data_IF_702473726710
#
_entry.id   IF_702473726710
#
_cell.length_a   1.000
_cell.length_b   1.000
_cell.length_c   1.000
_cell.angle_alpha   90.00
_cell.angle_beta   90.00
_cell.angle_gamma   90.00
#
_symmetry.space_group_name_H-M   'P 1'
#
loop_
_entity.id
_entity.type
_entity.pdbx_description
1 polymer ?
#
# COMPACT_ATOMS: atom_id res chain seq x y z
N UNK A 1 -3.19 11.80 -19.62
CA UNK A 1 -2.12 11.93 -20.64
C UNK A 1 -1.95 10.19 -20.62
N UNK A 2 -0.79 10.14 -21.30
CA UNK A 2 0.07 8.74 -22.14
C UNK A 2 1.03 8.74 -20.89
N UNK A 3 1.51 7.80 -20.68
CA UNK A 3 3.02 7.42 -20.08
C UNK A 3 4.06 8.03 -20.60
N UNK A 4 4.39 8.18 -21.90
CA UNK A 4 5.11 8.86 -22.93
C UNK A 4 5.00 10.47 -22.82
N UNK A 5 3.87 10.92 -22.56
CA UNK A 5 3.59 12.17 -22.30
C UNK A 5 3.80 12.88 -20.84
N UNK A 6 4.00 11.62 -19.51
CA UNK A 6 3.90 11.59 -18.21
C UNK A 6 5.47 12.43 -17.79
N UNK A 7 6.04 11.29 -19.18
CA UNK A 7 7.71 11.31 -18.93
C UNK A 7 8.65 12.18 -19.44
N UNK A 8 7.81 12.68 -20.73
CA UNK A 8 8.29 14.41 -21.38
C UNK A 8 7.99 15.73 -20.12
N UNK A 9 6.75 15.27 -20.00
CA UNK A 9 6.34 16.78 -18.46
C UNK A 9 7.48 16.26 -17.38
N UNK A 10 7.60 15.24 -17.15
CA UNK A 10 8.59 15.44 -15.80
C UNK A 10 9.98 15.92 -16.02
N UNK A 11 10.55 15.01 -16.80
CA UNK A 11 12.34 15.24 -17.69
C UNK A 11 12.01 16.64 -17.89
N UNK A 12 11.19 17.51 -18.17
CA UNK A 12 11.25 19.14 -18.50
C UNK A 12 11.00 19.85 -17.29
N UNK A 13 10.71 19.03 -16.22
CA UNK A 13 10.82 20.07 -15.00
C UNK A 13 11.73 19.22 -13.91
N UNK A 14 11.92 18.39 -14.10
CA UNK A 14 13.13 17.45 -13.07
C UNK A 14 13.94 16.76 -14.32
N UNK A 15 15.10 17.63 -14.78
CA UNK A 15 16.03 16.76 -15.90
C UNK A 15 17.00 15.79 -14.99
N UNK A 16 16.94 16.26 -14.10
CA UNK A 16 18.26 15.02 -13.05
C UNK A 16 17.44 13.58 -12.79
N UNK A 17 16.32 13.19 -12.72
CA UNK A 17 15.53 11.95 -12.80
C UNK A 17 16.04 11.13 -13.93
N UNK A 18 16.40 9.76 -13.82
CA UNK A 18 16.99 9.06 -14.62
C UNK A 18 15.52 8.08 -14.39
N UNK A 19 14.56 8.11 -16.06
CA UNK A 19 13.12 7.68 -15.76
C UNK A 19 13.26 6.79 -17.12
N UNK A 20 12.61 5.90 -17.03
CA UNK A 20 12.54 4.56 -17.89
C UNK A 20 11.56 5.19 -19.16
N UNK A 21 12.06 5.31 -20.52
CA UNK A 21 10.85 5.33 -21.57
C UNK A 21 10.00 3.68 -21.80
N UNK A 22 8.97 4.15 -22.59
CA UNK A 22 8.49 2.98 -22.92
C UNK A 22 9.19 2.10 -23.87
N UNK A 23 9.70 2.61 -24.64
CA UNK A 23 11.15 1.58 -25.40
C UNK A 23 12.19 0.79 -24.13
N UNK A 24 12.31 1.20 -23.49
CA UNK A 24 13.12 0.60 -22.51
C UNK A 24 12.68 -0.40 -20.95
N UNK A 25 11.45 -0.79 -21.10
CA UNK A 25 10.05 -1.61 -20.29
C UNK A 25 10.86 -3.21 -20.92
N UNK A 26 11.74 -3.45 -22.00
CA UNK A 26 12.74 -4.54 -22.21
C UNK A 26 13.40 -5.04 -21.27
N UNK A 27 13.69 -3.84 -20.64
CA UNK A 27 14.51 -4.58 -18.91
C UNK A 27 13.94 -4.51 -18.13
N UNK A 28 12.54 -4.82 -17.58
CA UNK A 28 11.95 -5.76 -16.95
C UNK A 28 12.10 -7.27 -17.20
N UNK A 29 12.55 -7.85 -16.08
CA UNK A 29 12.02 -9.44 -16.05
C UNK A 29 11.13 -10.23 -16.93
N UNK A 30 9.56 -9.49 -16.66
CA UNK A 30 8.28 -9.82 -16.91
C UNK A 30 7.63 -8.33 -17.18
N UNK A 31 7.71 -8.11 -18.27
CA UNK A 31 7.44 -7.25 -19.38
C UNK A 31 5.94 -7.14 -19.24
N UNK A 32 5.13 -8.08 -19.11
CA UNK A 32 3.84 -7.87 -19.44
C UNK A 32 3.22 -7.44 -18.06
N UNK A 33 4.06 -7.96 -16.77
CA UNK A 33 3.12 -7.51 -15.44
C UNK A 33 4.03 -5.84 -15.36
N UNK A 34 5.32 -5.49 -15.70
CA UNK A 34 5.43 -3.99 -15.67
C UNK A 34 4.77 -3.36 -16.62
N UNK A 35 4.07 -3.83 -17.59
CA UNK A 35 3.33 -2.68 -18.18
C UNK A 35 1.81 -2.37 -17.90
N UNK A 36 1.53 -3.66 -17.46
CA UNK A 36 0.02 -3.70 -16.80
C UNK A 36 0.66 -2.69 -15.11
N UNK A 37 1.62 -2.60 -14.90
CA UNK A 37 1.70 -1.76 -12.81
C UNK A 37 1.69 -0.11 -13.49
N UNK A 38 2.62 0.02 -14.58
CA UNK A 38 2.65 1.15 -15.46
C UNK A 38 1.21 1.81 -16.04
N UNK A 39 0.56 1.45 -16.94
CA UNK A 39 -0.64 1.19 -17.29
C UNK A 39 -1.57 1.70 -16.15
N UNK A 40 -1.86 0.87 -15.16
CA UNK A 40 -2.72 0.48 -13.74
C UNK A 40 -2.10 2.34 -13.14
N UNK A 41 -1.24 2.45 -12.63
CA UNK A 41 -0.62 3.66 -12.02
C UNK A 41 -0.58 4.94 -12.99
N UNK A 42 -1.08 4.77 -14.33
CA UNK A 42 -1.00 6.12 -15.47
C UNK A 42 -2.57 6.22 -15.26
N UNK A 43 -3.00 5.04 -15.20
CA UNK A 43 -5.01 5.70 -15.08
C UNK A 43 -5.24 5.92 -13.98
N UNK A 44 -4.55 5.62 -13.11
CA UNK A 44 -4.90 6.47 -11.70
C UNK A 44 -4.54 7.71 -11.39
N UNK A 45 -3.43 8.36 -11.81
CA UNK A 45 -2.54 9.93 -12.14
C UNK A 45 -3.52 10.60 -12.78
N UNK A 46 -4.00 9.75 -13.78
CA UNK A 46 -4.79 10.67 -14.88
C UNK A 46 -6.09 10.97 -14.21
N UNK A 47 -6.67 9.30 -13.74
CA UNK A 47 -8.71 10.04 -12.64
C UNK A 47 -7.73 10.97 -11.25
N UNK A 48 -6.94 10.39 -10.76
CA UNK A 48 -6.53 11.64 -9.98
C UNK A 48 -6.31 13.16 -10.15
N UNK A 49 -5.79 13.60 -10.90
CA UNK A 49 -5.34 14.98 -11.84
C UNK A 49 -6.51 15.15 -12.24
N UNK A 50 -7.72 14.77 -12.93
CA UNK A 50 -9.49 15.21 -13.42
C UNK A 50 -9.87 15.62 -12.53
N UNK A 51 -9.92 14.57 -11.38
CA UNK A 51 -11.03 14.14 -10.59
C UNK A 51 -10.82 15.41 -8.91
N UNK A 52 -9.42 15.45 -8.74
CA UNK A 52 -9.11 16.50 -8.02
C UNK A 52 -8.81 18.05 -8.28
N UNK A 53 -8.57 18.00 -9.66
CA UNK A 53 -8.11 19.53 -10.60
C UNK A 53 -6.79 19.65 -9.50
N UNK A 54 -6.05 18.42 -9.33
CA UNK A 54 -4.31 18.92 -9.24
C UNK A 54 -3.66 18.50 -10.35
N UNK A 55 -2.39 18.44 -10.11
CA UNK A 55 -1.50 18.11 -11.20
C UNK A 55 -0.52 17.11 -10.47
N UNK A 56 -0.87 15.92 -10.97
CA UNK A 56 0.12 14.71 -10.12
C UNK A 56 0.63 13.22 -11.87
N UNK A 57 1.66 13.56 -11.82
CA UNK A 57 2.19 12.68 -12.94
C UNK A 57 2.92 11.38 -12.19
N UNK A 58 2.69 9.94 -13.03
CA UNK A 58 3.47 9.00 -12.89
C UNK A 58 5.16 8.75 -13.73
N UNK A 59 5.88 8.39 -13.52
CA UNK A 59 6.99 7.67 -13.99
C UNK A 59 7.75 6.28 -13.01
N UNK A 60 8.68 5.92 -14.34
CA UNK A 60 9.53 4.24 -13.80
C UNK A 60 11.12 4.90 -13.55
N UNK A 61 11.40 5.37 -11.93
CA UNK A 61 13.00 5.36 -12.08
C UNK A 61 13.53 4.01 -12.45
N UNK A 62 14.87 4.09 -13.07
CA UNK A 62 15.97 3.71 -13.77
C UNK A 62 16.86 3.30 -12.40
N UNK A 63 16.33 2.18 -10.96
CA UNK A 63 16.97 2.29 -10.16
C UNK A 63 16.40 0.45 -9.49
N UNK A 64 17.36 -0.58 -9.36
CA UNK A 64 16.96 -1.35 -8.70
C UNK A 64 16.40 -1.68 -7.29
N UNK A 65 16.54 -0.86 -6.72
CA UNK A 65 15.99 -0.62 -5.17
C UNK A 65 14.68 -1.02 -5.13
N UNK A 66 13.90 -1.58 -4.07
CA UNK A 66 12.85 -1.41 -3.55
C UNK A 66 12.29 -0.03 -3.00
N UNK A 67 11.41 0.63 -3.60
CA UNK A 67 11.33 2.31 -3.35
C UNK A 67 10.26 2.73 -3.96
N UNK A 68 9.09 3.21 -3.57
CA UNK A 68 8.72 4.29 -3.93
C UNK A 68 8.89 5.97 -3.53
N UNK A 69 7.81 6.94 -4.30
CA UNK A 69 8.66 8.44 -3.95
C UNK A 69 7.74 9.12 -4.71
N UNK A 70 6.80 10.15 -3.15
CA UNK A 70 6.39 10.97 -3.53
C UNK A 70 7.13 12.24 -3.98
N UNK A 71 6.96 12.99 -5.03
CA UNK A 71 7.95 14.61 -5.15
C UNK A 71 6.81 15.47 -5.07
N UNK A 72 6.94 16.87 -4.48
CA UNK A 72 6.09 17.74 -5.13
C UNK A 72 6.82 19.01 -5.24
N UNK A 73 6.83 19.48 -6.73
CA UNK A 73 7.26 20.92 -6.98
C UNK A 73 6.68 21.67 -7.48
N UNK A 74 5.71 23.39 -7.06
CA UNK A 74 5.47 23.82 -7.46
C UNK A 74 3.82 23.89 -8.19
N UNK A 75 3.37 22.99 -6.98
CA UNK A 75 2.22 22.38 -7.21
C UNK A 75 1.64 20.82 -7.93
N UNK A 76 2.88 20.47 -8.54
CA UNK A 76 3.05 19.51 -9.76
C UNK A 76 3.23 18.17 -8.38
N UNK A 77 2.50 17.37 -8.19
CA UNK A 77 3.49 15.92 -8.14
C UNK A 77 3.52 15.15 -8.96
N UNK A 78 4.57 14.15 -8.25
CA UNK A 78 5.17 13.05 -9.09
C UNK A 78 5.07 11.78 -8.16
N UNK A 79 4.29 10.71 -8.39
CA UNK A 79 4.32 9.34 -7.91
C UNK A 79 5.89 8.58 -8.84
N UNK A 80 7.07 7.90 -8.20
CA UNK A 80 8.22 7.80 -8.80
C UNK A 80 7.75 6.33 -8.55
N UNK A 81 7.94 5.04 -8.53
CA UNK A 81 8.15 3.71 -8.29
C UNK A 81 9.47 3.08 -9.38
N UNK A 82 10.22 2.83 -8.38
CA UNK A 82 11.90 2.29 -9.10
C UNK A 82 11.11 1.30 -9.95
N UNK A 83 12.15 0.79 -10.39
CA UNK A 83 11.93 -0.82 -11.56
C UNK A 83 12.41 -1.96 -10.43
N UNK A 84 13.08 -1.59 -9.57
CA UNK A 84 13.27 -2.50 -8.53
C UNK A 84 12.00 -3.01 -7.67
N UNK A 85 11.26 -1.83 -7.20
CA UNK A 85 9.94 -2.20 -6.67
C UNK A 85 8.67 -3.33 -7.38
N UNK A 86 8.79 -2.24 -9.19
CA UNK A 86 7.87 -3.26 -10.04
C UNK A 86 8.82 -4.13 -10.09
N UNK A 87 9.53 -5.18 -10.02
CA UNK A 87 9.88 -6.57 -10.23
C UNK A 87 9.60 -7.19 -9.10
N UNK A 88 9.85 -6.83 -8.06
CA UNK A 88 9.94 -7.48 -6.38
C UNK A 88 8.23 -7.38 -6.09
N UNK A 89 7.51 -6.29 -6.89
CA UNK A 89 6.12 -6.96 -6.51
C UNK A 89 5.12 -7.75 -7.25
N UNK A 90 5.84 -7.96 -8.42
CA UNK A 90 5.01 -9.32 -8.99
C UNK A 90 5.77 -10.73 -8.09
N UNK A 91 6.52 -10.55 -7.80
CA UNK A 91 7.22 -11.63 -6.61
C UNK A 91 5.94 -11.96 -5.20
N UNK A 92 5.89 -10.80 -4.67
CA UNK A 92 5.08 -10.82 -3.76
C UNK A 92 3.87 -10.94 -3.90
N UNK A 93 3.15 -10.38 -4.64
CA UNK A 93 1.87 -11.25 -4.88
C UNK A 93 1.91 -12.15 -5.65
N UNK A 94 2.90 -13.12 -6.09
CA UNK A 94 2.74 -14.62 -6.44
C UNK A 94 2.99 -15.82 -5.08
N UNK A 95 4.01 -14.67 -4.16
CA UNK A 95 4.03 -16.08 -3.03
C UNK A 95 3.23 -15.55 -2.18
N UNK A 96 2.60 -14.81 -2.23
CA UNK A 96 1.21 -13.93 -1.30
C UNK A 96 0.28 -14.80 -1.89
N UNK A 97 -0.15 -15.11 -2.93
CA UNK A 97 -1.69 -16.20 -3.63
C UNK A 97 -1.31 -17.04 -2.84
N UNK A 98 0.35 -17.55 -3.32
CA UNK A 98 0.77 -19.28 -3.42
C UNK A 98 0.99 -19.97 -2.38
N UNK A 99 1.19 -19.19 -0.94
CA UNK A 99 1.14 -19.15 0.08
C UNK A 99 -0.70 -19.19 0.30
N UNK A 100 -1.46 -18.54 0.48
CA UNK A 100 -2.94 -18.55 0.35
C UNK A 100 -3.44 -20.12 -0.10
N UNK A 101 -3.57 -20.05 -1.67
CA UNK A 101 -3.38 -21.48 -2.34
C UNK A 101 -3.08 -22.51 -1.58
N UNK A 102 -1.97 -22.53 -0.67
CA UNK A 102 -1.56 -23.88 -0.44
C UNK A 102 -2.11 -24.32 1.01
N UNK A 103 -2.95 -23.35 1.36
CA UNK A 103 -4.23 -24.04 2.92
C UNK A 103 -5.15 -24.78 1.75
N UNK A 104 -5.81 -25.32 3.04
CA UNK A 104 -6.91 -26.04 2.55
C UNK A 104 -8.49 -25.66 2.55
N UNK A 105 -8.18 -24.52 3.40
CA UNK A 105 -9.61 -23.49 2.76
C UNK A 105 -9.69 -23.12 1.77
N UNK A 106 -8.48 -22.32 1.18
CA UNK A 106 -8.02 -21.62 -0.25
C UNK A 106 -8.84 -23.03 -1.15
N UNK A 107 -8.06 -24.35 -1.51
CA UNK A 107 -7.94 -24.56 -2.32
C UNK A 107 -9.89 -25.67 -2.78
N UNK A 108 -10.18 -25.83 -1.62
CA UNK A 108 -11.26 -26.22 -1.20
C UNK A 108 -12.49 -24.89 -2.01
N UNK A 109 -12.33 -23.98 -1.95
CA UNK A 109 -13.36 -22.75 -2.75
C UNK A 109 -12.81 -21.87 -3.73
N UNK A 110 -11.77 -22.34 -4.19
CA UNK A 110 -10.92 -21.79 -5.38
C UNK A 110 -10.29 -22.94 -6.37
N UNK A 111 -10.91 -22.76 -7.86
CA UNK A 111 -10.37 -23.80 -9.00
C UNK A 111 -8.61 -22.89 -9.29
N UNK A 112 -8.13 -23.50 -10.25
CA UNK A 112 -6.81 -23.51 -10.46
C UNK A 112 -7.42 -22.06 -11.89
N UNK A 113 -8.10 -22.22 -12.54
CA UNK A 113 -8.81 -21.25 -12.75
C UNK A 113 -8.78 -19.47 -12.12
N UNK A 114 -9.74 -19.82 -11.18
CA UNK A 114 -9.54 -18.87 -10.35
C UNK A 114 -8.53 -18.64 -9.70
N UNK A 115 -7.26 -19.15 -9.58
CA UNK A 115 -5.92 -18.56 -9.29
C UNK A 115 -5.26 -17.77 -10.04
N UNK A 116 -5.99 -17.59 -11.37
CA UNK A 116 -5.45 -16.70 -12.23
C UNK A 116 -5.99 -15.14 -12.61
N UNK A 117 -7.25 -15.45 -11.75
CA UNK A 117 -8.19 -14.17 -11.53
C UNK A 117 -7.75 -13.53 -10.28
N UNK A 118 -7.97 -14.08 -8.93
CA UNK A 118 -7.37 -13.86 -8.27
C UNK A 118 -5.92 -13.31 -7.83
N UNK A 119 -4.69 -13.61 -8.67
CA UNK A 119 -3.35 -13.48 -8.84
C UNK A 119 -3.40 -11.64 -9.50
N UNK A 120 -4.35 -11.68 -10.64
CA UNK A 120 -4.70 -10.37 -11.53
C UNK A 120 -5.61 -8.85 -10.01
N UNK A 121 -6.54 -9.66 -9.21
CA UNK A 121 -7.14 -8.81 -8.85
C UNK A 121 -6.06 -8.30 -7.63
N UNK A 122 -5.23 -9.36 -6.94
CA UNK A 122 -4.37 -8.78 -6.02
C UNK A 122 -3.30 -8.32 -6.57
N UNK A 123 -2.52 -8.66 -7.91
CA UNK A 123 -2.07 -7.27 -8.33
C UNK A 123 -2.44 -6.24 -8.31
N UNK A 124 -3.51 -5.99 -9.38
CA UNK A 124 -4.32 -4.02 -9.04
C UNK A 124 -4.56 -3.88 -7.25
N UNK A 125 -4.64 -4.65 -6.40
CA UNK A 125 -5.01 -4.15 -5.49
C UNK A 125 -3.99 -3.93 -4.46
N UNK A 126 -2.86 -4.78 -5.14
CA UNK A 126 -0.92 -3.80 -4.51
C UNK A 126 -1.01 -2.49 -5.22
N UNK A 127 -0.47 -2.44 -5.95
CA UNK A 127 -0.93 -1.32 -7.33
C UNK A 127 -1.55 0.08 -6.58
N UNK A 128 -2.85 -0.50 -6.71
CA UNK A 128 -3.57 0.60 -6.16
C UNK A 128 -3.51 0.95 -3.99
N UNK A 129 -2.91 0.51 -3.75
CA UNK A 129 -2.49 0.39 -2.18
C UNK A 129 -1.34 2.09 -2.33
N UNK A 130 0.00 0.90 -2.86
CA UNK A 130 0.95 1.77 -3.56
C UNK A 130 0.44 3.07 -4.23
N UNK A 131 -0.29 3.43 -5.09
CA UNK A 131 -0.72 4.72 -5.97
C UNK A 131 -1.32 5.50 -4.70
N UNK A 132 -2.07 4.89 -3.98
CA UNK A 132 -2.82 5.57 -3.50
C UNK A 132 -1.99 6.42 -1.79
N UNK A 133 -1.11 5.12 -1.59
CA UNK A 133 -0.45 5.94 -0.37
C UNK A 133 0.44 7.03 -1.11
N UNK A 134 1.19 6.86 -2.11
CA UNK A 134 2.02 8.22 -2.63
C UNK A 134 1.15 8.89 -3.09
N UNK A 135 0.02 8.91 -3.61
CA UNK A 135 -0.88 10.05 -3.79
C UNK A 135 -1.18 11.02 -2.30
N UNK A 136 -1.36 10.00 -1.20
CA UNK A 136 -1.65 10.61 0.19
C UNK A 136 -0.83 12.08 0.22
N UNK A 137 0.55 11.17 0.38
CA UNK A 137 1.55 11.84 0.27
C UNK A 137 1.50 13.33 -0.40
N UNK A 138 1.48 13.32 -1.73
CA UNK A 138 1.23 14.46 -2.27
C UNK A 138 -0.11 15.28 -2.04
N UNK A 139 -1.00 14.93 -1.75
CA UNK A 139 -2.20 16.05 -0.95
C UNK A 139 -1.93 16.04 -0.06
N UNK A 140 -1.56 15.62 1.24
CA UNK A 140 -0.68 16.26 2.12
C UNK A 140 0.16 17.69 2.46
N UNK A 141 0.81 17.57 1.37
CA UNK A 141 1.94 18.11 0.97
C UNK A 141 1.29 19.40 0.17
N UNK A 142 0.43 19.12 -0.89
CA UNK A 142 0.05 20.43 -1.50
C UNK A 142 -0.57 21.49 -0.72
N UNK A 143 -1.60 20.98 0.44
CA UNK A 143 -2.23 21.73 1.51
C UNK A 143 -0.89 22.35 2.05
N UNK A 144 -0.05 22.67 1.92
CA UNK A 144 1.22 23.14 3.30
C UNK A 144 1.73 24.47 2.30
N UNK A 145 0.97 25.32 1.46
CA UNK A 145 1.35 26.31 0.92
C UNK A 145 2.11 26.12 -0.67
N UNK A 146 2.76 26.84 -1.88
CA UNK A 146 2.64 26.87 -3.22
C UNK A 146 4.23 27.07 -3.45
N UNK A 147 4.87 27.21 -2.58
CA UNK A 147 6.59 27.16 -2.86
C UNK A 147 7.47 26.47 -2.81
N UNK A 148 7.09 24.93 -2.05
CA UNK A 148 7.90 24.07 -1.53
C UNK A 148 7.68 23.07 -2.10
N UNK A 149 9.31 22.60 -2.26
CA UNK A 149 9.77 21.23 -2.79
C UNK A 149 9.81 20.22 -1.61
N UNK A 150 9.54 18.91 -2.11
CA UNK A 150 9.36 17.56 -0.81
C UNK A 150 9.49 16.67 -1.77
N UNK A 151 9.77 15.88 -0.87
CA UNK A 151 10.64 14.22 -1.71
C UNK A 151 10.24 13.62 -0.68
N UNK A 152 9.87 12.35 -0.55
CA UNK A 152 9.29 11.52 -0.02
C UNK A 152 9.60 10.19 -0.62
N UNK A 153 10.21 9.36 0.70
CA UNK A 153 10.73 8.19 0.13
C UNK A 153 9.89 6.51 1.78
N UNK A 154 9.14 6.05 0.82
CA UNK A 154 8.99 4.81 1.54
C UNK A 154 10.13 3.95 2.59
N UNK A 155 10.97 4.11 1.85
CA UNK A 155 12.43 3.30 2.61
C UNK A 155 12.96 3.58 3.73
N UNK A 156 13.16 2.88 5.00
CA UNK A 156 12.92 3.58 6.21
C UNK A 156 15.02 3.93 5.55
N UNK A 157 15.12 4.71 6.32
CA UNK A 157 16.83 5.22 6.09
C UNK A 157 17.45 5.52 7.87
N UNK A 158 18.75 4.54 8.31
CA UNK A 158 19.08 4.47 9.66
C UNK A 158 20.17 6.06 9.93
N UNK A 159 19.55 6.69 8.36
CA UNK A 159 19.92 8.23 8.77
C UNK A 159 18.87 9.06 9.43
N UNK A 160 17.72 9.15 9.06
CA UNK A 160 17.19 9.63 9.30
C UNK A 160 16.11 9.78 10.57
N UNK A 161 16.29 11.10 11.52
CA UNK A 161 16.26 10.89 12.56
C UNK A 161 14.60 10.72 13.43
N UNK A 162 14.11 10.62 13.86
CA UNK A 162 12.97 10.48 14.57
C UNK A 162 12.12 11.70 14.48
N UNK A 163 10.80 11.84 13.74
CA UNK A 163 9.68 12.90 14.12
C UNK A 163 8.37 12.48 14.01
N UNK A 164 7.82 13.00 15.01
CA UNK A 164 6.77 12.41 15.40
C UNK A 164 5.47 12.72 13.58
N UNK A 165 5.70 14.04 13.06
CA UNK A 165 5.27 14.53 12.15
C UNK A 165 5.85 13.34 11.08
N UNK A 166 6.29 13.03 10.55
CA UNK A 166 6.63 11.66 9.45
C UNK A 166 5.47 10.29 9.90
N UNK A 167 5.93 9.88 11.61
CA UNK A 167 4.92 8.98 11.83
C UNK A 167 3.34 8.88 11.49
N UNK A 168 2.85 9.95 11.61
CA UNK A 168 1.68 10.75 11.59
C UNK A 168 1.50 10.72 10.22
N UNK A 169 2.15 11.40 9.43
CA UNK A 169 1.66 11.16 7.34
C UNK A 169 1.67 10.02 7.11
N UNK A 170 3.21 8.91 7.20
CA UNK A 170 2.69 7.54 6.81
C UNK A 170 1.63 6.69 6.96
N UNK A 171 1.48 6.39 8.60
CA UNK A 171 0.16 6.36 9.16
C UNK A 171 -1.21 6.73 8.56
N UNK A 172 -1.15 7.85 8.21
CA UNK A 172 -2.60 8.47 7.13
C UNK A 172 -2.28 8.45 6.14
N UNK A 173 -1.43 7.98 5.47
CA UNK A 173 -1.26 7.42 3.91
C UNK A 173 -1.31 5.88 3.54
N UNK A 174 -0.63 5.62 4.93
CA UNK A 174 -1.18 3.73 4.71
C UNK A 174 -2.84 3.87 4.82
N UNK A 175 -3.49 4.17 6.28
CA UNK A 175 -5.16 4.23 5.86
C UNK A 175 -5.39 4.57 4.80
N UNK A 176 -5.26 5.78 3.91
CA UNK A 176 -5.59 6.37 3.01
C UNK A 176 -5.79 5.03 1.64
N UNK A 177 -4.38 4.87 1.45
CA UNK A 177 -4.41 3.56 0.35
C UNK A 177 -4.90 2.08 0.70
N UNK A 178 -4.74 1.80 1.98
CA UNK A 178 -6.15 0.65 2.32
C UNK A 178 -6.95 0.75 2.13
N UNK A 179 -7.87 1.71 2.37
CA UNK A 179 -9.05 2.38 2.32
C UNK A 179 -9.43 2.03 0.84
N UNK A 180 -8.82 3.02 0.02
CA UNK A 180 -8.82 2.60 -1.79
C UNK A 180 -9.12 1.13 -1.90
N UNK A 181 -7.77 0.21 -1.81
CA UNK A 181 -8.07 -0.80 -1.97
C UNK A 181 -9.03 -1.39 -1.61
N UNK A 182 -8.99 -1.18 -0.17
CA UNK A 182 -10.49 -1.97 0.55
C UNK A 182 -11.64 -2.11 -0.35
N UNK A 183 -12.37 -0.61 -0.62
CA UNK A 183 -13.31 -0.39 -1.60
C UNK A 183 -13.50 -0.98 -2.52
N UNK A 184 -12.08 -1.18 -3.41
CA UNK A 184 -12.58 -1.98 -4.57
C UNK A 184 -12.53 -3.76 -4.54
N UNK A 185 -11.88 -4.16 -3.32
CA UNK A 185 -12.36 -5.68 -3.22
C UNK A 185 -13.89 -5.76 -2.69
N UNK A 186 -14.02 -5.27 -1.84
CA UNK A 186 -15.63 -5.26 -1.97
C UNK A 186 -16.36 -4.68 -2.90
N UNK A 187 -15.84 -4.29 -4.07
CA UNK A 187 -16.76 -3.53 -4.94
C UNK A 187 -16.93 -5.18 -6.52
N UNK A 188 -15.42 -5.50 -6.12
CA UNK A 188 -15.44 -7.03 -6.78
C UNK A 188 -16.03 -7.94 -6.62
N UNK A 189 -16.26 -8.31 -4.84
CA UNK A 189 -16.88 -9.40 -3.94
C UNK A 189 -18.21 -9.02 -4.49
N UNK A 190 -18.77 -7.97 -4.40
CA UNK A 190 -20.33 -7.62 -4.51
C UNK A 190 -21.04 -8.06 -6.07
N UNK A 191 -19.91 -7.98 -7.08
CA UNK A 191 -19.98 -7.72 -8.69
C UNK A 191 -19.80 -9.05 -9.09
N UNK A 192 -19.49 -9.73 -8.12
CA UNK A 192 -19.33 -11.19 -8.95
C UNK A 192 -21.18 -11.72 -8.75
N UNK A 193 -21.46 -11.73 -9.82
CA UNK A 193 -23.11 -12.87 -9.87
C UNK A 193 -23.34 -14.17 -8.79
N UNK A 194 -22.61 -13.96 -8.01
CA UNK A 194 -23.14 -14.93 -6.76
C UNK A 194 -23.76 -14.41 -5.92
N UNK A 195 -24.79 -15.31 -5.04
CA UNK A 195 -24.96 -14.79 -3.55
C UNK A 195 -23.50 -14.43 -2.58
N UNK A 196 -23.99 -13.81 -1.72
CA UNK A 196 -23.14 -13.13 -0.89
C UNK A 196 -21.95 -14.48 -0.13
N UNK A 197 -21.15 -14.46 -0.60
CA UNK A 197 -20.29 -15.46 -0.10
C UNK A 197 -19.49 -15.67 1.12
N UNK A 198 -19.65 -15.83 2.34
CA UNK A 198 -18.85 -15.14 3.00
C UNK A 198 -17.62 -15.94 3.67
N UNK A 199 -17.38 -17.04 2.59
CA UNK A 199 -16.01 -18.03 2.62
C UNK A 199 -15.11 -17.09 1.31
N UNK A 200 -15.98 -16.41 0.31
CA UNK A 200 -15.59 -15.78 -0.27
C UNK A 200 -14.49 -14.75 0.15
N UNK A 201 -15.57 -14.21 1.09
CA UNK A 201 -15.25 -12.73 1.76
C UNK A 201 -14.31 -12.85 2.41
N UNK A 202 -14.48 -14.11 3.49
CA UNK A 202 -13.33 -13.97 4.64
C UNK A 202 -11.93 -14.37 3.39
N UNK A 203 -12.01 -15.36 2.24
CA UNK A 203 -10.67 -15.43 1.61
C UNK A 203 -9.70 -14.50 0.97
N UNK A 204 -10.58 -13.73 0.77
CA UNK A 204 -10.83 -12.76 -0.28
C UNK A 204 -9.94 -11.29 0.84
N UNK A 205 -10.41 -11.48 1.96
CA UNK A 205 -9.64 -10.90 2.75
C UNK A 205 -8.66 -11.06 3.46
N UNK A 206 -8.40 -12.08 3.97
CA UNK A 206 -7.07 -12.69 4.56
C UNK A 206 -5.92 -12.82 3.51
N UNK A 207 -6.35 -12.50 2.26
CA UNK A 207 -5.32 -12.58 1.41
C UNK A 207 -5.05 -10.88 0.97
N UNK A 208 -5.97 -10.56 1.52
CA UNK A 208 -5.66 -8.71 1.31
C UNK A 208 -5.00 -8.43 2.54
N UNK A 209 -5.36 -8.37 3.61
CA UNK A 209 -4.32 -8.20 5.16
C UNK A 209 -2.86 -8.86 4.41
N UNK A 210 -2.74 -10.06 4.26
CA UNK A 210 -1.62 -10.41 4.12
C UNK A 210 -0.82 -10.06 2.95
N UNK A 211 -1.04 -9.50 1.72
CA UNK A 211 -0.35 -9.01 0.74
C UNK A 211 0.24 -7.89 1.14
N UNK A 212 -0.65 -6.74 1.90
CA UNK A 212 -0.15 -6.02 2.49
C UNK A 212 0.85 -5.76 3.75
N UNK A 213 0.69 -6.54 4.83
CA UNK A 213 1.71 -6.99 5.17
C UNK A 213 3.25 -7.02 5.13
N UNK A 214 2.80 -8.24 3.79
CA UNK A 214 3.93 -8.80 2.83
C UNK A 214 4.64 -6.97 2.45
N UNK A 215 4.17 -6.20 1.64
CA UNK A 215 4.64 -5.36 1.26
C UNK A 215 5.26 -4.39 2.29
N UNK A 216 4.62 -4.09 3.06
CA UNK A 216 5.14 -3.01 4.39
C UNK A 216 6.77 -3.74 5.15
N UNK A 217 6.33 -5.14 4.64
CA UNK A 217 7.25 -6.07 5.61
C UNK A 217 8.82 -5.75 4.54
N UNK A 218 8.86 -5.90 3.60
CA UNK A 218 9.61 -5.68 2.10
C UNK A 218 10.09 -4.45 2.26
N UNK A 219 9.76 -3.36 2.25
CA UNK A 219 10.26 -1.50 2.70
C UNK A 219 10.53 -1.74 4.14
N UNK A 220 10.50 -2.62 4.74
CA UNK A 220 11.57 -2.78 6.35
C UNK A 220 12.43 -3.37 6.58
N UNK A 221 12.84 -3.93 4.96
CA UNK A 221 14.55 -4.27 5.22
C UNK A 221 15.12 -5.62 6.19
N UNK A 222 14.27 -5.76 7.02
CA UNK A 222 15.30 -6.71 8.12
C UNK A 222 14.41 -5.50 9.62
N UNK A 223 14.11 -4.76 9.38
CA UNK A 223 13.63 -4.34 10.76
C UNK A 223 12.47 -4.64 11.76
N UNK A 224 11.71 -5.90 11.05
CA UNK A 224 10.59 -6.12 11.67
C UNK A 224 10.84 -6.95 13.37
N UNK A 225 12.38 -7.32 13.17
CA UNK A 225 12.28 -8.08 14.43
C UNK A 225 12.61 -7.17 15.78
N UNK A 226 13.19 -6.00 15.45
CA UNK A 226 13.46 -5.59 16.97
C UNK A 226 12.60 -4.12 16.24
N UNK A 227 11.53 -4.21 17.76
CA UNK A 227 10.63 -3.26 17.82
C UNK A 227 11.07 -1.54 18.35
N UNK A 228 10.20 -0.90 17.51
CA UNK A 228 10.59 0.75 17.78
C UNK A 228 9.12 1.46 17.74
N UNK A 229 9.95 2.42 18.97
CA UNK A 229 8.57 3.26 18.43
C UNK A 229 8.86 4.73 18.26
N UNK A 230 9.84 5.69 18.42
CA UNK A 230 10.48 6.85 18.27
C UNK A 230 11.97 6.72 17.99
N UNK A 231 12.59 6.29 17.14
CA UNK A 231 13.73 5.71 16.59
C UNK A 231 14.17 6.07 14.93
N UNK A 232 13.05 5.83 14.22
CA UNK A 232 13.38 5.88 12.97
C UNK A 232 12.52 7.00 12.60
N UNK A 233 12.46 6.95 10.93
CA UNK A 233 11.91 7.90 10.26
C UNK A 233 10.24 8.06 10.06
N UNK A 234 10.12 6.99 10.13
CA UNK A 234 8.78 6.01 10.06
C UNK A 234 8.27 5.12 11.04
N UNK A 235 7.21 4.89 11.29
CA UNK A 235 6.24 3.78 12.30
C UNK A 235 6.81 2.62 12.17
N UNK A 236 6.68 1.57 13.40
CA UNK A 236 7.50 0.48 13.25
C UNK A 236 6.91 -0.61 11.77
N UNK A 237 7.22 -1.54 11.37
CA UNK A 237 6.12 -2.47 10.26
C UNK A 237 5.02 -3.29 11.29
N UNK A 238 5.29 -3.51 12.04
CA UNK A 238 4.36 -4.29 12.90
C UNK A 238 3.17 -3.37 12.96
N UNK A 239 3.61 -1.93 13.30
CA UNK A 239 2.27 -0.91 14.05
C UNK A 239 1.83 -0.36 12.64
N UNK A 240 2.54 -0.33 11.34
CA UNK A 240 1.88 0.03 10.26
C UNK A 240 0.98 -1.51 9.79
N UNK A 241 1.17 -2.75 9.67
CA UNK A 241 0.21 -3.85 9.68
C UNK A 241 -0.81 -4.05 10.14
N UNK A 242 -0.83 -3.33 12.17
CA UNK A 242 -1.58 -3.92 12.58
C UNK A 242 -2.49 -2.54 12.61
N UNK A 243 -2.75 -1.11 12.42
CA UNK A 243 -3.66 -0.07 11.36
C UNK A 243 -3.84 -0.46 10.70
N UNK A 244 -3.26 -1.12 9.41
CA UNK A 244 -4.14 -1.09 8.27
C UNK A 244 -5.10 -2.26 8.58
N UNK A 245 -4.50 -3.62 8.92
CA UNK A 245 -5.92 -4.27 9.29
C UNK A 245 -6.44 -4.11 10.30
N UNK A 246 -6.51 -3.14 10.96
CA UNK A 246 -7.77 -2.89 12.12
C UNK A 246 -8.69 -2.18 10.70
N UNK A 247 -7.78 -1.03 9.54
CA UNK A 247 -8.75 -0.31 8.75
C UNK A 247 -9.57 -0.78 8.16
N UNK A 248 -8.63 -2.11 7.35
CA UNK A 248 -9.81 -2.92 6.17
C UNK A 248 -10.88 -3.79 7.55
N UNK A 249 -10.93 -4.11 8.55
CA UNK A 249 -11.84 -5.09 8.70
C UNK A 249 -13.10 -4.07 9.13
N UNK A 250 -12.71 -2.64 9.87
CA UNK A 250 -13.26 -1.79 10.49
C UNK A 250 -14.15 -1.16 9.32
N UNK A 251 -13.49 -1.11 7.98
CA UNK A 251 -14.09 -0.40 6.85
C UNK A 251 -15.30 -1.33 6.33
N UNK A 252 -14.66 -2.92 6.31
CA UNK A 252 -15.48 -3.88 5.25
C UNK A 252 -16.86 -3.85 6.96
N UNK A 253 -16.56 -4.29 8.09
CA UNK A 253 -17.57 -4.20 9.22
C UNK A 253 -18.84 -2.98 9.12
N UNK A 254 -18.25 -1.87 8.44
CA UNK A 254 -19.37 -0.48 7.87
C UNK A 254 -20.00 -0.60 6.89
N UNK A 255 -19.33 -1.74 5.60
CA UNK A 255 -19.86 -1.93 4.49
C UNK A 255 -20.86 -3.55 4.31
N UNK A 256 -20.70 -4.06 5.11
CA UNK A 256 -21.00 -5.39 5.04
C UNK A 256 -21.83 -6.15 6.87
N UNK A 257 -22.94 -6.86 6.51
CA UNK A 257 -23.58 -7.22 8.08
C UNK A 257 -23.34 -8.60 8.33
N UNK A 258 -22.03 -8.71 8.93
CA UNK A 258 -21.35 -9.97 9.31
C UNK A 258 -20.98 -10.00 10.30
N UNK A 259 -20.72 -11.10 11.38
CA UNK A 259 -20.60 -10.92 12.91
C UNK A 259 -19.42 -10.82 13.05
N UNK A 260 -18.97 -10.48 14.57
CA UNK A 260 -17.75 -9.88 14.57
C UNK A 260 -16.81 -11.18 15.37
N UNK A 261 -17.61 -12.52 14.95
CA UNK A 261 -16.49 -13.79 15.04
C UNK A 261 -15.87 -13.85 13.69
N UNK A 262 -16.52 -13.32 12.89
CA UNK A 262 -15.68 -13.66 11.37
C UNK A 262 -14.42 -12.93 11.11
N UNK A 263 -14.68 -11.82 11.82
CA UNK A 263 -13.12 -10.61 11.46
C UNK A 263 -11.74 -11.10 12.98
N UNK A 264 -12.58 -11.80 14.07
CA UNK A 264 -11.51 -12.54 14.56
C UNK A 264 -10.75 -13.43 13.79
N UNK A 265 -11.95 -14.41 12.77
CA UNK A 265 -11.00 -15.54 12.54
C UNK A 265 -10.53 -15.07 10.84
N UNK A 266 -10.56 -14.11 10.51
CA UNK A 266 -9.86 -13.37 9.36
C UNK A 266 -8.20 -12.83 9.95
N UNK A 267 -8.34 -12.60 11.09
CA UNK A 267 -6.97 -11.98 11.55
C UNK A 267 -6.13 -13.19 11.70
N UNK A 268 -6.63 -13.82 13.15
CA UNK A 268 -5.79 -15.17 13.48
C UNK A 268 -5.40 -15.89 12.10
N UNK A 269 -6.08 -16.25 10.66
CA UNK A 269 -5.84 -16.96 9.97
C UNK A 269 -4.37 -15.94 9.17
N UNK A 270 -4.73 -14.58 9.10
CA UNK A 270 -3.29 -13.64 8.76
C UNK A 270 -2.64 -13.77 9.24
N UNK A 271 -2.62 -13.73 10.71
CA UNK A 271 -1.26 -13.80 11.00
C UNK A 271 -0.77 -15.27 11.37
N UNK A 272 -1.21 -16.42 11.48
CA UNK A 272 -0.86 -17.32 11.09
C UNK A 272 -0.12 -17.67 9.56
N UNK A 273 -0.38 -17.08 9.27
CA UNK A 273 -0.11 -17.25 7.28
C UNK A 273 1.34 -16.26 7.62
N UNK A 274 1.11 -14.82 8.16
CA UNK A 274 2.57 -13.87 8.05
C UNK A 274 3.70 -14.96 8.74
N UNK A 275 3.41 -16.09 10.16
CA UNK A 275 4.18 -16.63 10.31
C UNK A 275 5.16 -17.55 9.90
N UNK A 276 4.35 -17.94 8.07
CA UNK A 276 4.97 -19.13 7.39
C UNK A 276 5.82 -17.81 6.63
N UNK A 277 6.40 -16.25 6.53
CA UNK A 277 6.97 -16.04 5.38
C UNK A 277 8.43 -16.17 6.48
N UNK A 278 9.00 -16.88 5.38
CA UNK A 278 10.74 -17.15 5.54
C UNK A 278 11.37 -15.45 5.51
N UNK A 279 11.38 -14.46 6.27
CA UNK A 279 12.20 -13.45 6.08
C UNK A 279 13.87 -14.05 5.83
N UNK A 280 14.55 -12.87 5.07
CA UNK A 280 15.42 -12.89 4.51
C UNK A 280 16.93 -12.55 6.15
N UNK A 281 15.89 -12.34 7.16
CA UNK A 281 16.65 -12.88 8.28
C UNK A 281 17.08 -13.62 9.00
N UNK A 282 18.29 -13.72 9.39
CA UNK A 282 18.72 -15.11 9.94
C UNK A 282 17.62 -16.15 10.93
N UNK A 283 16.81 -15.85 10.81
CA UNK A 283 15.67 -16.23 11.80
C UNK A 283 14.42 -16.24 11.75
N UNK A 284 13.44 -17.06 11.73
CA UNK A 284 11.80 -17.09 11.50
C UNK A 284 11.63 -16.02 12.57
N UNK A 285 11.03 -15.00 12.11
CA UNK A 285 9.75 -14.14 13.20
C UNK A 285 8.62 -14.95 13.38
N UNK A 286 8.39 -14.76 15.22
CA UNK A 286 7.16 -15.13 15.60
C UNK A 286 6.70 -13.65 15.40
N UNK A 287 5.18 -13.53 14.57
CA UNK A 287 4.94 -12.31 14.67
C UNK A 287 3.90 -12.31 15.71
N UNK A 288 2.94 -12.99 15.36
CA UNK A 288 2.03 -13.57 16.92
C UNK A 288 2.85 -13.33 18.12
N UNK A 289 3.97 -13.39 18.53
CA UNK A 289 4.66 -13.80 19.29
C UNK A 289 5.55 -12.49 20.02
N UNK A 290 5.77 -11.52 18.98
CA UNK A 290 6.02 -10.15 18.77
C UNK A 290 5.03 -8.63 19.22
N UNK A 291 3.81 -9.28 18.52
CA UNK A 291 2.67 -8.55 19.03
C UNK A 291 2.31 -8.68 20.04
N UNK A 292 2.25 -9.92 20.98
CA UNK A 292 1.44 -10.62 22.43
C UNK A 292 2.51 -9.59 23.13
N UNK A 293 4.07 -9.62 23.17
CA UNK A 293 4.73 -9.22 23.72
C UNK A 293 4.79 -7.70 23.96
N UNK A 294 4.20 -7.05 22.91
CA UNK A 294 4.42 -5.49 22.86
C UNK A 294 2.97 -4.83 22.58
N UNK A 295 2.09 -5.44 23.12
CA UNK A 295 0.74 -5.00 22.78
C UNK A 295 0.62 -3.68 23.33
N UNK A 296 0.53 -3.65 24.59
CA UNK A 296 0.11 -2.89 25.39
C UNK A 296 1.14 -0.80 24.87
N UNK A 297 2.63 -1.31 24.60
CA UNK A 297 3.10 -0.05 24.21
C UNK A 297 3.22 0.18 22.62
N UNK A 298 1.95 -0.81 22.21
CA UNK A 298 1.95 -0.20 20.40
C UNK A 298 0.62 0.45 21.05
N UNK A 299 0.15 0.03 21.87
CA UNK A 299 -1.20 0.63 21.79
C UNK A 299 -1.37 1.94 22.83
N UNK A 300 -0.16 2.21 23.70
CA UNK A 300 -0.08 3.62 24.08
C UNK A 300 0.25 4.31 22.86
N UNK A 301 1.94 3.83 22.32
CA UNK A 301 2.22 4.79 20.77
C UNK A 301 1.03 5.04 19.79
N UNK A 302 0.27 4.16 19.70
CA UNK A 302 -0.64 4.62 18.39
C UNK A 302 -1.69 5.65 19.21
N UNK A 303 -2.00 5.81 20.23
CA UNK A 303 -2.83 6.76 20.88
C UNK A 303 -2.23 8.09 21.08
N UNK A 304 -0.80 7.95 21.18
CA UNK A 304 -0.02 9.10 21.20
C UNK A 304 -0.17 10.03 19.42
N UNK A 305 -0.21 9.08 18.70
CA UNK A 305 0.10 9.09 17.47
C UNK A 305 -1.45 9.86 16.92
N UNK A 306 -2.39 9.46 17.63
CA UNK A 306 -3.84 9.77 17.22
C UNK A 306 -4.29 10.73 17.52
N UNK A 307 -3.68 11.07 18.82
CA UNK A 307 -3.73 12.87 19.72
C UNK A 307 -2.95 13.77 19.06
N UNK A 308 -1.63 13.66 18.76
CA UNK A 308 -0.97 14.37 17.89
C UNK A 308 -1.23 14.71 16.36
N UNK A 309 -2.45 13.28 15.95
CA UNK A 309 -2.42 14.16 14.52
C UNK A 309 -3.48 14.72 14.80
N UNK A 310 -3.82 15.05 15.55
CA UNK A 310 -4.93 16.96 15.51
C UNK A 310 -4.75 17.93 15.55
N UNK A 311 -3.49 17.80 15.21
CA UNK A 311 -2.25 19.39 14.99
C UNK A 311 -2.22 19.06 13.64
N UNK A 312 -2.56 18.39 12.81
CA UNK A 312 -2.48 18.48 11.11
C UNK A 312 -3.74 18.32 10.16
N UNK A 313 -4.22 19.62 10.22
CA UNK A 313 -5.44 19.91 9.74
C UNK A 313 -5.20 19.42 7.45
N UNK A 314 -3.67 18.92 7.17
CA UNK A 314 -3.55 19.04 6.07
C UNK A 314 -3.86 17.59 5.93
N UNK A 315 -3.85 16.26 6.48
CA UNK A 315 -4.32 15.09 7.48
C UNK A 315 -5.59 14.31 6.07
N UNK A 316 -5.01 13.78 5.09
CA UNK A 316 -6.03 12.79 4.60
C UNK A 316 -7.59 12.36 5.18
N UNK A 317 -6.92 11.99 6.31
CA UNK A 317 -8.17 11.24 7.08
C UNK A 317 -9.23 12.55 7.39
N UNK A 318 -8.94 13.55 7.80
CA UNK A 318 -10.06 15.04 7.78
C UNK A 318 -11.13 15.29 6.22
N UNK A 319 -10.47 14.12 5.22
CA UNK A 319 -11.04 15.10 3.75
C UNK A 319 -11.01 13.46 3.25
N UNK A 320 -10.64 12.73 3.40
CA UNK A 320 -11.03 11.31 2.84
C UNK A 320 -11.94 11.04 2.42
N UNK A 321 -13.72 11.39 3.05
CA UNK A 321 -14.57 11.08 2.35
C UNK A 321 -14.93 11.77 0.91
N UNK A 322 -14.41 13.00 0.75
CA UNK A 322 -14.69 14.19 0.22
C UNK A 322 -13.84 13.53 -1.12
N UNK A 323 -12.70 13.25 -1.02
CA UNK A 323 -11.35 12.90 -1.86
C UNK A 323 -11.95 11.15 -2.20
N UNK A 324 -12.39 10.79 -1.39
CA UNK A 324 -13.05 9.40 -2.02
C UNK A 324 -14.25 9.32 -2.89
N UNK A 325 -15.19 10.19 -2.99
CA UNK A 325 -16.36 10.48 -3.88
C UNK A 325 -15.84 10.93 -4.59
N UNK A 326 -14.76 11.66 -4.73
CA UNK A 326 -13.96 12.67 -6.20
C UNK A 326 -13.31 11.08 -6.93
N UNK A 327 -12.92 10.26 -6.37
CA UNK A 327 -11.70 9.43 -6.78
C UNK A 327 -12.67 8.30 -7.47
N UNK A 328 -13.84 8.00 -6.83
CA UNK A 328 -15.12 7.00 -7.55
C UNK A 328 -16.13 7.58 -8.62
N UNK A 329 -16.04 8.95 -8.82
CA UNK A 329 -17.03 9.42 -9.83
C UNK A 329 -16.52 9.68 -11.02
#
# INVERSE_FOLDING_TARGET
>A
MTYSENIKFIRANFPQLDLLAETEFHLFKNESFAFECIDSCTKLCNTASRNLEISVNFAVEYNYNFNAKAIIKDNNGIILLNLGLIERLEIIVSDSIEVFYLENISKLTFSQTDKLEIKNLFSNLCISYLFHHELAHILQFLSLSSENHYNLNEETSNKNQFEIKNHIYEMDADLFGITMCTSELLDYAKNINYPFNTILVFNLLTTLLFSISNIIIEFSKNQLADIYYKKQSHPHPLIRIIKCNDQILSFTSKNLVIQKEFFLAVLQRTFKIINQIQYNTKGRIDFSKLLHDNISEIELYINEIEMESEKYNELIRFRVQKIFNSLHE
#
